data_IF_392203678274
#
_entry.id   IF_392203678274
#
_cell.length_a   1.000
_cell.length_b   1.000
_cell.length_c   1.000
_cell.angle_alpha   90.00
_cell.angle_beta   90.00
_cell.angle_gamma   90.00
#
_symmetry.space_group_name_H-M   'P 1'
#
loop_
_entity.id
_entity.type
_entity.pdbx_description
1 polymer ?
#
# COMPACT_ATOMS: atom_id res chain seq x y z
N UNK A 1 -21.30 6.00 6.47
CA UNK A 1 -21.75 7.44 6.52
C UNK A 1 -23.41 7.33 6.90
N UNK A 2 -23.32 6.21 7.40
CA UNK A 2 -24.85 6.01 7.91
C UNK A 2 -25.50 6.30 9.36
N UNK A 3 -24.25 6.20 10.03
CA UNK A 3 -25.13 6.73 11.87
C UNK A 3 -24.79 7.95 12.27
N UNK A 4 -24.02 8.96 11.28
CA UNK A 4 -23.95 10.72 11.42
C UNK A 4 -25.40 11.10 11.47
N UNK A 5 -26.02 10.41 10.25
CA UNK A 5 -26.88 11.40 10.03
C UNK A 5 -28.06 10.86 10.85
N UNK A 6 -28.39 9.85 11.52
CA UNK A 6 -29.66 9.46 12.36
C UNK A 6 -29.24 10.28 13.77
N UNK A 7 -27.88 10.91 14.77
CA UNK A 7 -27.94 11.57 15.39
C UNK A 7 -28.43 13.30 15.50
N UNK A 8 -28.30 13.50 14.32
CA UNK A 8 -28.55 15.09 13.91
C UNK A 8 -30.37 15.02 13.84
N UNK A 9 -31.18 13.95 13.20
CA UNK A 9 -32.30 13.58 13.38
C UNK A 9 -33.24 13.30 14.55
N UNK A 10 -32.32 12.76 15.42
CA UNK A 10 -32.86 12.30 17.07
C UNK A 10 -32.99 14.09 17.86
N UNK A 11 -31.56 14.94 17.44
CA UNK A 11 -31.61 15.97 17.81
C UNK A 11 -33.16 16.78 17.36
N UNK A 12 -33.66 16.92 16.07
CA UNK A 12 -34.54 17.81 15.74
C UNK A 12 -35.54 17.54 16.39
N UNK A 13 -35.66 16.17 16.69
CA UNK A 13 -37.20 15.62 16.72
C UNK A 13 -37.32 15.70 18.29
N UNK A 14 -36.57 16.08 19.20
CA UNK A 14 -36.98 16.36 20.83
C UNK A 14 -37.20 18.29 20.74
N UNK A 15 -37.26 18.84 19.45
CA UNK A 15 -37.22 20.32 19.54
C UNK A 15 -39.18 20.66 19.60
N UNK A 16 -39.76 19.82 19.15
CA UNK A 16 -41.16 19.74 18.70
C UNK A 16 -42.34 19.91 20.19
N UNK A 17 -41.54 19.35 21.55
CA UNK A 17 -42.48 19.54 22.76
C UNK A 17 -41.99 20.02 23.96
N UNK A 18 -40.52 21.39 23.61
CA UNK A 18 -40.58 22.75 24.40
C UNK A 18 -41.11 23.93 24.19
N UNK A 19 -41.78 24.20 24.74
CA UNK A 19 -42.18 25.84 25.03
C UNK A 19 -41.02 27.08 25.19
N UNK A 20 -41.07 28.11 24.15
CA UNK A 20 -40.58 29.07 24.67
C UNK A 20 -39.23 29.55 23.88
N UNK A 21 -38.98 30.84 23.10
CA UNK A 21 -37.64 31.21 21.86
C UNK A 21 -36.73 31.05 22.87
N UNK A 22 -36.32 30.52 24.25
CA UNK A 22 -35.10 30.52 24.43
C UNK A 22 -34.47 29.33 23.84
N UNK A 23 -35.09 28.21 24.17
CA UNK A 23 -34.92 26.97 23.61
C UNK A 23 -34.49 26.84 22.30
N UNK A 24 -35.21 27.74 21.05
CA UNK A 24 -35.06 27.85 19.26
C UNK A 24 -33.73 28.49 19.39
N UNK A 25 -33.00 29.48 20.48
CA UNK A 25 -31.82 30.21 20.26
C UNK A 25 -30.88 30.08 20.96
N UNK A 26 -30.66 28.49 22.01
CA UNK A 26 -29.98 27.24 22.47
C UNK A 26 -29.70 26.56 21.51
N UNK A 27 -30.94 25.82 20.84
CA UNK A 27 -30.43 24.92 19.55
C UNK A 27 -29.98 25.25 18.60
N UNK A 28 -30.12 26.93 17.93
CA UNK A 28 -29.51 27.18 17.08
C UNK A 28 -27.86 27.39 17.23
N UNK A 29 -27.37 27.66 18.68
CA UNK A 29 -26.27 28.34 19.35
C UNK A 29 -25.57 27.16 18.98
N UNK A 30 -25.84 25.71 19.26
CA UNK A 30 -25.43 24.33 19.19
C UNK A 30 -25.07 23.88 17.79
N UNK A 31 -26.26 24.56 16.91
CA UNK A 31 -26.01 23.86 15.32
C UNK A 31 -24.87 24.75 15.19
N UNK A 32 -25.18 25.71 14.86
CA UNK A 32 -23.86 26.85 14.93
C UNK A 32 -22.23 26.44 15.30
N UNK A 33 -22.63 25.60 16.98
CA UNK A 33 -20.98 25.68 17.08
C UNK A 33 -20.66 23.62 16.49
N UNK A 34 -21.84 22.99 16.22
CA UNK A 34 -21.45 21.98 15.52
C UNK A 34 -21.04 21.87 13.90
N UNK A 35 -21.59 22.48 13.01
CA UNK A 35 -21.05 23.32 11.86
C UNK A 35 -19.73 23.94 11.95
N UNK A 36 -19.12 24.90 12.56
CA UNK A 36 -18.03 25.15 12.67
C UNK A 36 -16.97 24.32 13.61
N UNK A 37 -17.43 23.21 14.18
CA UNK A 37 -16.37 21.93 14.43
C UNK A 37 -15.90 21.27 13.46
N UNK A 38 -17.11 21.12 12.41
CA UNK A 38 -17.48 20.51 11.48
C UNK A 38 -16.46 20.63 10.48
N UNK A 39 -16.54 21.87 10.52
CA UNK A 39 -15.57 22.72 9.34
C UNK A 39 -14.35 22.60 9.53
N UNK A 40 -14.27 23.02 10.76
CA UNK A 40 -12.74 22.51 11.48
C UNK A 40 -12.05 21.42 11.28
N UNK A 41 -13.35 20.32 11.38
CA UNK A 41 -12.64 19.01 11.60
C UNK A 41 -11.88 18.38 9.86
N UNK A 42 -13.19 19.08 8.83
CA UNK A 42 -12.51 18.83 7.64
C UNK A 42 -11.67 19.57 6.92
N UNK A 43 -11.09 20.57 8.01
CA UNK A 43 -10.17 21.60 7.34
C UNK A 43 -8.82 20.50 8.18
N UNK A 44 -8.80 20.46 9.11
CA UNK A 44 -7.49 19.04 9.76
C UNK A 44 -7.51 18.13 8.82
N UNK A 45 -8.26 17.67 8.68
CA UNK A 45 -8.41 16.10 7.62
C UNK A 45 -7.64 16.40 6.19
N UNK A 46 -8.03 17.39 5.59
CA UNK A 46 -7.41 17.93 4.54
C UNK A 46 -6.34 18.23 4.51
N UNK A 47 -5.46 18.96 5.60
CA UNK A 47 -4.34 19.54 5.89
C UNK A 47 -3.54 18.41 6.18
N UNK A 48 -4.17 17.16 6.94
CA UNK A 48 -3.18 15.89 7.32
C UNK A 48 -3.20 14.71 6.11
N UNK A 49 -4.09 14.90 5.61
CA UNK A 49 -4.12 14.36 3.54
C UNK A 49 -3.05 14.70 2.65
N UNK A 50 -2.62 16.14 2.42
CA UNK A 50 -1.98 17.06 2.16
C UNK A 50 -0.67 16.40 2.75
N UNK A 51 -0.18 16.69 4.02
CA UNK A 51 1.30 16.46 4.56
C UNK A 51 1.32 14.73 4.04
N UNK A 52 0.32 13.21 4.60
CA UNK A 52 0.49 12.29 3.86
C UNK A 52 1.13 12.15 2.94
N UNK A 53 0.32 12.74 1.80
CA UNK A 53 0.54 13.01 0.54
C UNK A 53 1.97 13.60 -0.05
N UNK A 54 2.52 14.76 0.52
CA UNK A 54 3.74 15.28 0.48
C UNK A 54 4.62 14.27 0.57
N UNK A 55 4.67 13.48 2.15
CA UNK A 55 5.33 12.48 2.59
C UNK A 55 5.81 11.64 1.82
N UNK A 56 4.57 10.81 0.82
CA UNK A 56 4.54 9.68 -0.06
C UNK A 56 5.34 10.10 -0.95
N UNK A 57 5.14 11.25 -1.63
CA UNK A 57 5.82 12.22 -3.07
C UNK A 57 7.57 12.24 -2.56
N UNK A 58 7.41 12.97 -1.13
CA UNK A 58 8.78 12.47 -0.95
C UNK A 58 9.92 11.39 -0.82
N UNK A 59 9.48 10.07 -0.79
CA UNK A 59 9.57 8.83 -0.54
C UNK A 59 9.25 7.88 -1.79
N UNK A 60 8.74 8.43 -3.25
CA UNK A 60 8.51 7.81 -3.96
C UNK A 60 9.55 7.53 -5.04
N UNK A 61 9.87 6.35 -5.81
CA UNK A 61 9.91 5.95 -6.77
C UNK A 61 9.73 6.35 -8.11
N UNK A 62 10.16 7.27 -8.91
CA UNK A 62 9.94 7.85 -10.18
C UNK A 62 10.24 7.03 -11.20
N UNK A 63 9.20 7.50 -11.97
CA UNK A 63 9.30 6.62 -13.96
C UNK A 63 10.82 6.87 -14.04
N UNK A 64 11.57 7.73 -14.08
CA UNK A 64 12.97 8.41 -14.49
C UNK A 64 13.87 7.82 -13.97
N UNK A 65 13.78 6.96 -12.58
CA UNK A 65 14.33 6.04 -11.88
C UNK A 65 14.61 4.88 -11.84
N UNK A 66 13.65 4.07 -13.13
CA UNK A 66 13.54 3.21 -13.14
C UNK A 66 13.43 2.96 -14.89
N UNK A 67 13.43 4.17 -15.70
CA UNK A 67 13.30 3.57 -17.02
C UNK A 67 14.53 3.04 -17.78
N UNK A 68 15.91 2.45 -16.73
CA UNK A 68 16.86 1.68 -17.11
C UNK A 68 16.64 0.07 -16.76
N UNK A 69 15.35 0.34 -16.13
CA UNK A 69 15.00 -1.02 -15.89
C UNK A 69 14.21 -2.28 -16.25
N UNK A 70 14.65 -3.41 -16.58
CA UNK A 70 13.77 -4.07 -17.70
C UNK A 70 12.75 -4.90 -16.84
N UNK A 71 11.29 -4.45 -17.09
CA UNK A 71 10.03 -5.34 -16.67
C UNK A 71 10.31 -4.77 -15.60
N UNK A 72 10.47 -3.30 -14.94
CA UNK A 72 10.04 -2.21 -13.90
C UNK A 72 8.90 -1.38 -14.42
N UNK A 73 7.97 -1.34 -13.35
CA UNK A 73 6.77 -0.31 -12.79
C UNK A 73 6.68 0.09 -12.38
N UNK A 74 6.43 1.55 -12.64
CA UNK A 74 5.97 2.43 -11.08
C UNK A 74 4.49 1.81 -10.54
N UNK A 75 4.50 1.38 -9.05
CA UNK A 75 3.21 1.09 -8.39
C UNK A 75 3.15 2.05 -7.27
N UNK A 76 2.20 2.65 -7.63
CA UNK A 76 1.77 3.93 -5.68
C UNK A 76 3.24 4.04 -5.27
N UNK A 77 3.96 4.60 -6.28
CA UNK A 77 5.33 5.23 -5.82
C UNK A 77 6.30 4.47 -5.42
N UNK A 78 6.72 3.00 -5.63
CA UNK A 78 7.08 1.54 -5.35
C UNK A 78 7.46 1.21 -6.70
N UNK A 79 8.88 0.58 -7.04
CA UNK A 79 8.93 -0.31 -7.98
C UNK A 79 8.68 -1.88 -8.17
N UNK A 80 7.52 -1.93 -8.74
CA UNK A 80 7.18 -2.99 -9.03
C UNK A 80 8.11 -3.96 -10.31
N UNK A 81 7.90 -5.42 -9.39
CA UNK A 81 8.69 -6.19 -10.87
C UNK A 81 7.57 -7.41 -10.66
N UNK A 82 7.33 -7.80 -11.85
CA UNK A 82 6.53 -8.76 -12.44
C UNK A 82 6.51 -10.79 -11.27
N UNK A 83 6.32 -10.99 -10.81
CA UNK A 83 6.97 -12.35 -10.47
C UNK A 83 7.13 -13.34 -11.22
N UNK A 84 6.38 -13.61 -12.62
CA UNK A 84 6.60 -14.24 -13.45
C UNK A 84 8.17 -13.75 -14.19
N UNK A 85 8.36 -12.71 -13.96
CA UNK A 85 9.33 -12.54 -14.58
C UNK A 85 10.73 -12.70 -13.71
N UNK A 86 10.78 -12.70 -12.31
CA UNK A 86 11.34 -13.14 -11.38
C UNK A 86 11.56 -14.65 -11.09
N UNK A 87 10.86 -15.27 -10.98
CA UNK A 87 10.77 -16.90 -10.67
C UNK A 87 9.90 -17.16 -11.47
N UNK A 88 10.04 -19.20 -11.28
CA UNK A 88 9.20 -19.85 -11.91
C UNK A 88 7.60 -20.02 -11.28
N UNK A 89 6.82 -20.17 -11.65
CA UNK A 89 5.57 -20.70 -11.53
C UNK A 89 5.38 -21.27 -9.86
N UNK A 90 4.55 -21.01 -8.84
CA UNK A 90 5.17 -21.60 -8.23
C UNK A 90 6.06 -21.94 -7.22
N UNK A 91 6.83 -20.86 -7.62
CA UNK A 91 8.52 -21.45 -6.76
C UNK A 91 8.89 -19.68 -6.24
N UNK A 92 10.21 -19.57 -5.27
CA UNK A 92 10.59 -18.96 -4.77
C UNK A 92 12.00 -18.47 -5.08
N UNK A 93 12.49 -19.39 -6.22
CA UNK A 93 13.45 -19.38 -6.59
C UNK A 93 13.99 -18.39 -7.56
N UNK A 94 15.05 -17.14 -7.26
CA UNK A 94 15.51 -16.46 -8.53
C UNK A 94 15.99 -17.24 -9.72
N UNK A 95 15.49 -16.82 -10.76
CA UNK A 95 15.72 -16.99 -12.17
C UNK A 95 17.24 -16.19 -12.50
N UNK A 96 17.99 -17.45 -12.85
CA UNK A 96 19.59 -16.60 -13.01
C UNK A 96 20.05 -15.55 -13.88
N UNK A 97 18.87 -15.59 -14.98
CA UNK A 97 19.02 -14.83 -15.74
C UNK A 97 18.06 -13.45 -15.49
N UNK A 98 17.56 -13.52 -15.13
CA UNK A 98 16.82 -12.15 -13.80
C UNK A 98 17.49 -11.36 -12.97
N UNK A 99 19.04 -11.79 -12.40
CA UNK A 99 19.92 -11.46 -11.58
C UNK A 99 20.61 -9.98 -12.14
N UNK A 100 20.62 -9.63 -13.06
CA UNK A 100 21.31 -8.00 -13.80
C UNK A 100 20.30 -7.39 -13.10
N UNK A 101 18.62 -7.52 -13.46
CA UNK A 101 17.49 -6.59 -12.66
C UNK A 101 17.57 -6.22 -11.76
N UNK A 102 18.36 -7.17 -10.88
CA UNK A 102 18.07 -6.77 -9.35
C UNK A 102 19.33 -6.28 -9.11
N UNK A 103 20.43 -6.32 -9.78
CA UNK A 103 21.60 -5.42 -9.92
C UNK A 103 21.64 -4.03 -9.93
N UNK A 104 20.58 -3.90 -11.25
CA UNK A 104 20.06 -2.13 -11.48
C UNK A 104 19.18 -1.99 -10.22
N UNK A 105 18.30 -2.77 -10.09
CA UNK A 105 17.57 -2.34 -8.34
C UNK A 105 18.69 -1.73 -7.38
N UNK A 106 19.74 -2.74 -7.61
CA UNK A 106 20.19 -2.53 -5.76
C UNK A 106 21.36 -1.10 -6.41
N UNK A 107 21.58 -0.90 -7.65
CA UNK A 107 22.22 0.15 -7.62
C UNK A 107 21.64 1.36 -7.42
N UNK A 108 20.37 1.48 -8.10
CA UNK A 108 19.27 2.41 -7.36
C UNK A 108 19.37 2.79 -6.60
N UNK A 109 19.06 1.47 -5.24
CA UNK A 109 18.32 1.92 -4.08
C UNK A 109 19.91 2.23 -3.34
N UNK A 110 21.09 1.94 -3.54
CA UNK A 110 22.20 2.39 -2.83
C UNK A 110 22.64 3.59 -3.14
N UNK A 111 22.44 4.40 -4.78
CA UNK A 111 22.93 5.55 -5.06
C UNK A 111 21.84 6.69 -4.54
N UNK A 112 20.40 6.66 -5.40
CA UNK A 112 19.48 7.20 -5.24
C UNK A 112 18.89 7.52 -4.21
N UNK A 113 18.59 6.33 -3.26
CA UNK A 113 17.86 6.05 -1.99
C UNK A 113 18.78 5.58 -0.52
N UNK A 114 19.64 5.76 -0.90
CA UNK A 114 20.86 5.39 0.24
C UNK A 114 20.79 5.39 1.70
N UNK A 115 19.81 6.71 2.06
CA UNK A 115 19.50 6.90 3.46
C UNK A 115 18.00 6.43 3.83
N UNK A 116 17.15 5.78 2.76
CA UNK A 116 15.80 5.85 3.01
C UNK A 116 15.39 4.31 3.18
N UNK A 117 14.55 3.68 4.15
CA UNK A 117 14.29 2.19 4.64
C UNK A 117 13.10 1.51 3.04
N UNK A 118 13.71 0.54 2.57
CA UNK A 118 13.28 -0.33 1.77
C UNK A 118 12.19 -1.60 2.54
N UNK A 119 10.91 -1.36 1.80
CA UNK A 119 9.71 -2.30 2.01
C UNK A 119 9.78 -3.46 1.02
N UNK A 120 10.20 -4.45 0.89
CA UNK A 120 10.06 -5.69 0.08
C UNK A 120 9.13 -5.75 0.14
N UNK A 121 7.89 -6.06 -0.99
CA UNK A 121 6.42 -6.42 -0.32
C UNK A 121 6.38 -8.08 -1.58
N UNK A 122 5.99 -8.77 -1.11
CA UNK A 122 5.35 -9.94 -2.45
C UNK A 122 4.11 -9.98 -2.22
N UNK A 123 3.55 -10.31 -3.05
CA UNK A 123 2.43 -10.41 -4.01
C UNK A 123 2.30 -11.88 -5.18
N UNK A 124 1.01 -12.53 -4.29
CA UNK A 124 0.47 -13.85 -5.51
C UNK A 124 -0.76 -13.26 -5.89
N UNK A 125 -1.43 -13.92 -6.75
CA UNK A 125 -2.80 -14.29 -7.32
C UNK A 125 -3.92 -14.74 -6.82
N UNK A 126 -5.01 -14.95 -7.28
CA UNK A 126 -6.14 -15.18 -6.33
C UNK A 126 -6.56 -16.67 -7.25
N UNK A 127 -5.38 -17.57 -7.48
CA UNK A 127 -5.69 -18.54 -8.47
C UNK A 127 -5.85 -19.82 -7.85
N UNK A 128 -7.28 -20.77 -7.62
CA UNK A 128 -7.52 -21.47 -7.47
C UNK A 128 -6.74 -22.92 -7.05
N UNK A 129 -6.24 -22.83 -5.63
CA UNK A 129 -4.97 -24.17 -5.79
C UNK A 129 -6.39 -25.15 -5.24
N UNK A 130 -6.74 -26.09 -6.17
CA UNK A 130 -7.38 -26.80 -6.22
C UNK A 130 -6.99 -28.32 -5.60
N UNK A 131 -5.83 -28.23 -4.86
CA UNK A 131 -4.97 -29.48 -3.76
C UNK A 131 -4.39 -28.62 -2.46
N UNK A 132 -4.87 -27.61 -2.71
CA UNK A 132 -3.99 -26.75 -1.05
C UNK A 132 -5.33 -26.61 -0.59
N UNK A 133 -4.93 -27.20 1.19
CA UNK A 133 -5.60 -26.95 2.33
C UNK A 133 -5.09 -25.84 2.85
N UNK A 134 -5.93 -24.36 2.97
CA UNK A 134 -4.88 -23.24 3.57
C UNK A 134 -4.59 -22.23 2.50
N UNK A 135 -5.01 -22.13 1.43
CA UNK A 135 -4.46 -21.90 0.14
C UNK A 135 -4.13 -19.94 0.47
N UNK A 136 -5.00 -19.81 1.23
CA UNK A 136 -4.84 -17.94 1.70
C UNK A 136 -3.41 -18.37 2.43
N UNK A 137 -3.09 -18.76 3.33
CA UNK A 137 -1.88 -19.02 3.84
C UNK A 137 -0.44 -19.58 2.94
N UNK A 138 -0.78 -20.49 2.34
CA UNK A 138 0.07 -20.87 1.35
C UNK A 138 0.88 -19.56 0.23
N UNK A 139 -0.35 -19.17 -0.18
CA UNK A 139 -0.26 -17.28 -0.44
C UNK A 139 0.92 -16.33 -0.22
N UNK A 140 0.47 -16.37 1.31
CA UNK A 140 1.21 -15.59 2.01
C UNK A 140 2.52 -15.86 2.12
N UNK A 141 2.76 -17.21 2.42
CA UNK A 141 4.28 -17.53 2.67
C UNK A 141 5.20 -17.54 1.32
N UNK A 142 4.30 -18.29 0.25
CA UNK A 142 4.93 -18.05 -1.09
C UNK A 142 5.30 -16.47 -1.75
N UNK A 143 4.77 -15.02 -0.71
CA UNK A 143 4.56 -14.33 -1.37
C UNK A 143 6.06 -13.63 -0.06
N UNK A 144 6.45 -13.85 1.16
CA UNK A 144 7.28 -13.98 1.74
C UNK A 144 8.77 -14.20 0.96
N UNK A 145 8.36 -15.81 1.23
CA UNK A 145 9.34 -16.39 0.49
C UNK A 145 10.19 -15.80 -0.57
N UNK A 146 9.47 -14.80 -1.29
CA UNK A 146 9.41 -14.32 -2.62
C UNK A 146 10.56 -12.82 -2.47
N UNK A 147 9.57 -12.68 -1.40
CA UNK A 147 10.26 -10.94 -0.99
C UNK A 147 11.53 -11.37 -0.53
N UNK A 148 11.84 -12.01 0.60
CA UNK A 148 12.91 -12.86 1.54
C UNK A 148 14.30 -13.11 0.26
N UNK A 149 13.86 -13.64 -0.93
CA UNK A 149 14.96 -14.54 -1.46
C UNK A 149 15.47 -13.16 -2.37
N UNK A 150 14.64 -12.24 -3.28
CA UNK A 150 15.07 -11.01 -3.29
C UNK A 150 15.85 -9.87 -2.22
N UNK A 151 15.59 -10.21 -1.14
CA UNK A 151 15.87 -9.13 0.07
C UNK A 151 17.52 -10.20 0.01
N UNK A 152 17.45 -11.30 0.35
CA UNK A 152 19.17 -12.40 0.54
C UNK A 152 19.97 -12.00 -0.80
N UNK A 153 19.44 -11.92 -1.65
CA UNK A 153 20.44 -11.41 -3.41
C UNK A 153 20.73 -10.24 -2.84
N UNK A 154 19.95 -9.00 -2.58
CA UNK A 154 20.04 -7.59 -2.26
C UNK A 154 21.39 -7.47 -1.10
N UNK A 155 20.84 -8.28 -0.31
CA UNK A 155 22.18 -8.03 1.08
C UNK A 155 23.89 -8.80 0.42
N UNK A 156 23.39 -10.29 0.19
CA UNK A 156 24.53 -10.93 -0.26
C UNK A 156 25.39 -10.60 -1.08
N UNK A 157 25.14 -10.14 -2.33
CA UNK A 157 25.57 -9.88 -3.50
C UNK A 157 26.44 -8.10 -3.56
N UNK A 158 25.29 -7.13 -3.09
CA UNK A 158 25.30 -5.68 -2.91
C UNK A 158 25.24 -5.28 -1.72
N UNK A 159 25.52 -6.07 -1.05
CA UNK A 159 25.84 -5.31 0.72
C UNK A 159 24.72 -4.80 0.95
N UNK A 160 23.13 -4.60 1.12
CA UNK A 160 21.94 -3.63 1.64
C UNK A 160 22.12 -4.42 2.69
N UNK A 161 21.80 -3.66 3.95
CA UNK A 161 22.22 -4.14 5.02
C UNK A 161 20.52 -4.47 5.45
N UNK A 162 20.41 -5.20 6.09
CA UNK A 162 19.29 -6.01 6.88
C UNK A 162 18.00 -4.87 7.65
N UNK A 163 18.98 -3.91 8.02
CA UNK A 163 18.42 -3.16 8.87
C UNK A 163 17.43 -1.92 8.11
N UNK A 164 18.26 -1.61 7.18
CA UNK A 164 17.08 -1.20 5.54
C UNK A 164 16.21 -1.76 5.12
N UNK A 165 16.37 -3.28 5.33
CA UNK A 165 15.01 -3.72 4.60
C UNK A 165 13.63 -4.27 5.82
N UNK A 166 12.70 -3.82 5.29
CA UNK A 166 11.54 -4.72 5.87
C UNK A 166 10.88 -5.75 4.90
N UNK A 167 10.69 -6.63 5.43
CA UNK A 167 9.87 -7.85 4.00
C UNK A 167 7.98 -8.24 4.70
N UNK A 168 7.68 -7.65 3.80
CA UNK A 168 6.21 -8.03 3.94
C UNK A 168 5.32 -9.25 3.00
N UNK A 169 4.44 -9.87 3.42
CA UNK A 169 3.50 -10.57 2.41
C UNK A 169 1.99 -10.40 2.70
N UNK A 170 1.64 -9.50 1.18
CA UNK A 170 0.14 -9.32 1.02
C UNK A 170 -0.70 -10.67 0.77
N UNK A 171 0.08 -11.78 -0.34
CA UNK A 171 -0.74 -13.00 -0.62
C UNK A 171 -1.78 -12.38 -1.20
N UNK A 172 -2.71 -12.80 -1.73
CA UNK A 172 -3.90 -12.13 -2.39
C UNK A 172 -4.41 -10.88 -1.53
N UNK A 173 -4.39 -10.13 -0.94
CA UNK A 173 -5.14 -9.79 -0.08
C UNK A 173 -4.69 -7.96 -0.83
N UNK A 174 -4.15 -7.94 -1.34
CA UNK A 174 -3.32 -6.67 -2.15
C UNK A 174 -3.68 -6.96 -3.46
N UNK A 175 -4.70 -6.80 -4.52
CA UNK A 175 -4.97 -6.96 -5.60
C UNK A 175 -3.75 -5.55 -6.51
N UNK A 176 -3.76 -5.73 -7.84
CA UNK A 176 -3.48 -4.65 -8.18
C UNK A 176 -4.85 -3.69 -8.89
N UNK A 177 -5.51 -4.33 -9.57
CA UNK A 177 -7.20 -3.80 -9.49
C UNK A 177 -8.15 -5.42 -9.28
N UNK A 178 -9.14 -4.96 -8.55
CA UNK A 178 -10.10 -5.97 -8.69
C UNK A 178 -10.72 -6.45 -9.54
N UNK A 179 -11.13 -5.82 -10.85
CA UNK A 179 -11.70 -6.31 -11.90
C UNK A 179 -10.50 -6.87 -13.14
N UNK A 180 -9.11 -6.94 -12.61
CA UNK A 180 -8.70 -7.58 -13.66
C UNK A 180 -8.17 -9.39 -12.71
N UNK A 181 -8.56 -9.75 -11.88
CA UNK A 181 -8.54 -10.85 -11.42
C UNK A 181 -9.16 -11.99 -11.78
N UNK A 182 -9.72 -11.72 -12.35
CA UNK A 182 -10.44 -13.45 -13.09
C UNK A 182 -10.00 -13.51 -14.63
N UNK A 183 -9.16 -12.78 -15.08
CA UNK A 183 -8.29 -13.34 -16.44
C UNK A 183 -7.18 -14.01 -15.79
N UNK A 184 -6.41 -14.45 -16.48
CA UNK A 184 -5.17 -15.28 -16.68
C UNK A 184 -3.99 -14.09 -16.66
N UNK A 185 -4.29 -12.82 -17.50
CA UNK A 185 -3.40 -11.85 -18.53
C UNK A 185 -3.17 -11.06 -16.78
N UNK A 186 -4.53 -10.85 -16.29
CA UNK A 186 -4.60 -10.09 -15.13
C UNK A 186 -4.00 -10.70 -13.96
N UNK A 187 -4.06 -11.84 -13.31
CA UNK A 187 -3.61 -12.78 -12.38
C UNK A 187 -2.25 -12.76 -12.71
N UNK A 188 -1.67 -12.96 -13.82
CA UNK A 188 -0.41 -12.70 -14.11
C UNK A 188 0.48 -10.81 -13.65
N UNK A 189 -0.35 -10.25 -13.37
CA UNK A 189 -0.08 -8.71 -13.26
C UNK A 189 -0.38 -8.45 -11.31
N UNK A 190 -0.67 -9.52 -10.55
CA UNK A 190 -1.50 -9.26 -9.72
C UNK A 190 0.09 -10.67 -8.71
N UNK A 191 0.84 -11.16 -9.38
CA UNK A 191 2.20 -11.92 -9.03
C UNK A 191 3.09 -10.91 -9.55
N UNK A 192 3.60 -10.22 -8.03
CA UNK A 192 4.70 -8.98 -8.19
C UNK A 192 5.55 -9.09 -6.88
N UNK A 193 6.74 -8.33 -7.10
CA UNK A 193 7.27 -8.16 -5.87
C UNK A 193 7.65 -6.54 -5.77
N UNK A 194 7.20 -5.81 -5.06
CA UNK A 194 7.39 -4.33 -5.06
C UNK A 194 8.22 -3.80 -3.89
N UNK A 195 9.29 -2.65 -4.28
CA UNK A 195 9.71 -2.03 -3.74
C UNK A 195 9.31 -0.69 -3.16
N UNK A 196 9.18 -0.60 -1.84
CA UNK A 196 8.68 0.38 -1.21
C UNK A 196 9.42 1.33 -0.57
N UNK A 197 10.04 2.54 -0.33
CA UNK A 197 10.62 3.00 -0.14
C UNK A 197 9.99 4.04 1.42
N UNK A 198 10.18 4.28 2.56
CA UNK A 198 10.21 5.03 3.77
C UNK A 198 10.72 5.75 4.11
N UNK A 199 10.75 6.71 4.71
CA UNK A 199 11.44 7.83 5.50
C UNK A 199 11.58 7.68 7.12
N UNK A 200 10.78 6.76 7.82
CA UNK A 200 10.46 6.63 9.16
C UNK A 200 11.75 5.34 9.19
N UNK A 201 12.66 5.04 10.46
CA UNK A 201 13.22 4.36 11.03
C UNK A 201 11.93 3.36 11.86
N UNK A 202 11.97 1.89 11.28
CA UNK A 202 11.42 1.38 12.12
C UNK A 202 12.25 0.72 13.50
#
# INVERSE_FOLDING_TARGET
>A
MSSFRLRTLAAVLSVLFLPGCESYERLKGELDRAERANEQLIDQYNRLQQRRDAQRAAVAISPGDIAGIEGAEVEDGGLSLGAGFLFNSGEAGLKSEQLPVLDEVAKMLKTKYSGQKIIVEGHTDNEPLEQVTGASEYNLKLGFERATNVFKYLNLKHGISQERVAIFSYGTSKPLSPETGHSPEGRKKHRRVVFRLSAHHY
#
